data_IF_375911311569
#
_entry.id   IF_375911311569
#
_cell.length_a   1.000
_cell.length_b   1.000
_cell.length_c   1.000
_cell.angle_alpha   90.00
_cell.angle_beta   90.00
_cell.angle_gamma   90.00
#
_symmetry.space_group_name_H-M   'P 1'
#
loop_
_entity.id
_entity.type
_entity.pdbx_description
1 polymer ?
2 polymer ?
3 non-polymer ?
4 water ?
#
loop_
_entity_poly.entity_id
_entity_poly.type
_entity_poly.pdbx_seq_one_letter_code
_entity_poly.pdbx_strand_id
1 'polyribonucleotide' 'GAUGGCCGGCAUGGUCCCAGCCUCCUCGCUGGCGCCGGCUGGGCAACACCAUUGCACUCCGGUGGUGAAUGGGACU' ?
#
# COMPACT_ATOMS: atom_id res chain seq x y z
N UNK B 4 10.06 16.26 -1.86
CA UNK B 4 9.44 16.36 -0.53
C UNK B 4 9.17 14.99 0.10
N UNK B 5 9.56 14.84 1.37
CA UNK B 5 9.41 13.58 2.08
C UNK B 5 8.08 13.51 2.85
N UNK B 6 7.68 12.30 3.21
CA UNK B 6 6.40 12.08 3.90
C UNK B 6 6.61 11.64 5.34
N UNK B 7 5.67 12.05 6.20
CA UNK B 7 5.69 11.69 7.61
C UNK B 7 5.01 10.34 7.83
N UNK B 8 5.38 9.62 8.89
CA UNK B 8 4.81 8.28 9.19
C UNK B 8 3.28 8.26 9.19
N UNK B 9 2.70 7.13 8.79
CA UNK B 9 1.25 7.01 8.60
C UNK B 9 0.73 5.57 8.72
N UNK B 10 -0.54 5.44 9.09
CA UNK B 10 -1.19 4.12 9.12
C UNK B 10 -1.16 3.49 7.73
N UNK B 11 -1.21 4.35 6.71
CA UNK B 11 -1.36 3.93 5.33
C UNK B 11 -0.07 4.11 4.53
N UNK B 12 0.35 3.06 3.85
CA UNK B 12 1.46 3.17 2.91
C UNK B 12 0.91 3.32 1.52
N UNK B 13 1.60 4.14 0.73
CA UNK B 13 1.28 4.35 -0.66
C UNK B 13 2.32 3.63 -1.49
N UNK B 14 1.85 2.71 -2.33
CA UNK B 14 2.72 1.92 -3.19
C UNK B 14 2.49 2.37 -4.62
N UNK B 15 3.56 2.63 -5.37
CA UNK B 15 3.41 2.83 -6.80
C UNK B 15 4.49 2.10 -7.59
N UNK B 16 4.58 2.41 -8.88
CA UNK B 16 5.36 1.59 -9.82
C UNK B 16 4.85 0.15 -9.89
N UNK B 17 3.55 -0.04 -9.70
CA UNK B 17 2.95 -1.37 -9.80
C UNK B 17 2.65 -1.76 -11.23
N UNK B 18 2.55 -3.05 -11.48
CA UNK B 18 2.26 -3.53 -12.82
C UNK B 18 0.82 -3.19 -13.21
N UNK B 19 0.66 -2.32 -14.21
CA UNK B 19 -0.65 -1.78 -14.55
C UNK B 19 -1.55 -2.79 -15.25
N UNK B 20 -0.97 -3.90 -15.71
CA UNK B 20 -1.72 -4.90 -16.47
C UNK B 20 -2.48 -5.85 -15.55
N UNK B 21 -2.31 -5.72 -14.23
CA UNK B 21 -2.95 -6.65 -13.31
C UNK B 21 -4.34 -6.13 -12.90
N UNK B 22 -5.32 -7.04 -12.88
CA UNK B 22 -6.70 -6.68 -12.58
C UNK B 22 -6.86 -6.33 -11.11
N UNK B 23 -7.80 -5.44 -10.83
CA UNK B 23 -7.99 -4.90 -9.49
C UNK B 23 -8.12 -5.99 -8.45
N UNK B 24 -8.99 -6.96 -8.70
CA UNK B 24 -9.28 -7.99 -7.72
C UNK B 24 -8.02 -8.78 -7.38
N UNK B 25 -7.27 -9.17 -8.41
CA UNK B 25 -6.09 -9.98 -8.22
C UNK B 25 -4.98 -9.18 -7.51
N UNK B 26 -4.82 -7.93 -7.91
CA UNK B 26 -3.80 -7.06 -7.31
C UNK B 26 -3.99 -6.91 -5.81
N UNK B 27 -5.24 -6.71 -5.38
CA UNK B 27 -5.52 -6.60 -3.96
C UNK B 27 -5.18 -7.91 -3.26
N UNK B 28 -5.61 -9.02 -3.85
CA UNK B 28 -5.36 -10.34 -3.27
C UNK B 28 -3.86 -10.58 -3.08
N UNK B 29 -3.08 -10.34 -4.13
CA UNK B 29 -1.63 -10.56 -4.11
C UNK B 29 -0.95 -9.63 -3.10
N UNK B 30 -1.31 -8.35 -3.12
CA UNK B 30 -0.76 -7.40 -2.15
C UNK B 30 -0.96 -7.89 -0.73
N UNK B 31 -2.16 -8.39 -0.45
CA UNK B 31 -2.46 -8.95 0.86
C UNK B 31 -1.58 -10.16 1.16
N UNK B 32 -1.29 -10.95 0.12
CA UNK B 32 -0.54 -12.18 0.30
C UNK B 32 0.84 -11.88 0.88
N UNK B 33 1.44 -10.78 0.43
CA UNK B 33 2.78 -10.42 0.87
C UNK B 33 2.83 -9.41 2.03
N UNK B 34 1.78 -8.59 2.21
CA UNK B 34 1.83 -7.52 3.23
C UNK B 34 1.13 -7.85 4.53
N UNK B 35 0.37 -8.93 4.56
CA UNK B 35 -0.41 -9.25 5.76
C UNK B 35 0.48 -9.62 6.93
N UNK B 36 1.70 -10.07 6.63
CA UNK B 36 2.58 -10.56 7.68
C UNK B 36 3.04 -9.42 8.56
N UNK B 37 2.89 -8.19 8.08
CA UNK B 37 3.39 -7.02 8.81
C UNK B 37 2.39 -6.49 9.83
N UNK B 38 1.16 -6.99 9.81
CA UNK B 38 0.13 -6.58 10.75
C UNK B 38 -1.25 -6.59 10.12
N UNK B 39 -2.29 -6.46 10.95
CA UNK B 39 -3.65 -6.47 10.44
C UNK B 39 -3.86 -5.33 9.46
N UNK B 40 -4.42 -5.67 8.31
CA UNK B 40 -4.74 -4.70 7.27
C UNK B 40 -6.25 -4.39 7.29
N UNK B 41 -6.59 -3.12 7.25
CA UNK B 41 -7.98 -2.70 7.31
C UNK B 41 -8.60 -2.71 5.92
N UNK B 42 -7.80 -2.36 4.92
CA UNK B 42 -8.25 -2.41 3.55
C UNK B 42 -7.08 -2.19 2.59
N UNK B 43 -7.32 -2.51 1.33
CA UNK B 43 -6.38 -2.17 0.26
C UNK B 43 -7.14 -1.51 -0.87
N UNK B 44 -6.72 -0.29 -1.20
CA UNK B 44 -7.45 0.50 -2.17
C UNK B 44 -6.69 0.54 -3.49
N UNK B 45 -7.34 0.04 -4.53
CA UNK B 45 -6.76 0.00 -5.87
C UNK B 45 -7.75 0.57 -6.88
N UNK B 46 -7.24 1.38 -7.80
CA UNK B 46 -8.04 1.90 -8.90
C UNK B 46 -7.25 1.90 -10.19
N UNK B 47 -7.89 1.44 -11.27
CA UNK B 47 -7.23 1.29 -12.56
C UNK B 47 -7.49 2.45 -13.49
N UNK B 48 -7.98 3.54 -12.91
CA UNK B 48 -8.25 4.75 -13.68
C UNK B 48 -6.95 5.35 -14.19
N UNK B 49 -7.04 6.27 -15.14
CA UNK B 49 -5.87 6.91 -15.71
C UNK B 49 -4.96 7.52 -14.64
N UNK B 50 -5.57 8.16 -13.67
CA UNK B 50 -4.84 8.90 -12.65
C UNK B 50 -4.26 7.97 -11.59
N UNK B 51 -4.99 6.92 -11.24
CA UNK B 51 -4.65 6.09 -10.09
C UNK B 51 -4.07 4.71 -10.39
N UNK B 52 -3.89 4.36 -11.65
CA UNK B 52 -3.33 3.05 -12.01
C UNK B 52 -1.85 2.97 -11.64
N UNK B 53 -1.40 1.76 -11.33
CA UNK B 53 -0.01 1.52 -10.99
C UNK B 53 0.28 1.85 -9.55
N UNK B 54 -0.77 2.12 -8.79
CA UNK B 54 -0.64 2.59 -7.41
C UNK B 54 -1.60 1.87 -6.51
N UNK B 55 -1.33 1.91 -5.21
CA UNK B 55 -2.21 1.29 -4.23
C UNK B 55 -1.98 1.86 -2.85
N UNK B 56 -3.03 1.84 -2.03
CA UNK B 56 -2.95 2.25 -0.63
C UNK B 56 -3.19 1.04 0.26
N UNK B 57 -2.23 0.73 1.14
CA UNK B 57 -2.39 -0.37 2.07
C UNK B 57 -2.55 0.23 3.46
N UNK B 58 -3.74 0.04 4.01
CA UNK B 58 -4.11 0.65 5.27
C UNK B 58 -3.94 -0.33 6.41
N UNK B 59 -2.94 -0.08 7.24
CA UNK B 59 -2.67 -0.92 8.41
C UNK B 59 -3.40 -0.38 9.65
N UNK B 60 -3.72 -1.26 10.58
CA UNK B 60 -4.36 -0.84 11.82
C UNK B 60 -3.35 -0.06 12.68
N UNK B 61 -2.10 -0.50 12.65
CA UNK B 61 -1.06 0.13 13.45
C UNK B 61 0.05 0.72 12.58
N UNK B 62 0.52 1.89 12.98
CA UNK B 62 1.58 2.61 12.27
C UNK B 62 2.89 1.83 12.23
N UNK B 63 3.15 1.02 13.26
CA UNK B 63 4.38 0.24 13.30
C UNK B 63 4.37 -0.82 12.21
N UNK B 64 3.18 -1.31 11.89
CA UNK B 64 3.03 -2.26 10.79
C UNK B 64 3.39 -1.58 9.48
N UNK B 65 2.82 -0.40 9.24
CA UNK B 65 3.13 0.36 8.03
C UNK B 65 4.64 0.58 7.91
N UNK B 66 5.24 1.02 9.01
CA UNK B 66 6.66 1.33 9.05
C UNK B 66 7.50 0.10 8.74
N UNK B 67 7.19 -1.02 9.37
CA UNK B 67 7.92 -2.25 9.12
C UNK B 67 7.75 -2.68 7.65
N UNK B 68 6.51 -2.63 7.17
CA UNK B 68 6.20 -2.97 5.79
C UNK B 68 7.00 -2.13 4.79
N UNK B 69 7.11 -0.84 5.07
CA UNK B 69 7.78 0.09 4.18
C UNK B 69 9.29 -0.22 4.10
N UNK B 70 9.90 -0.48 5.25
CA UNK B 70 11.32 -0.77 5.28
C UNK B 70 11.64 -2.10 4.58
N UNK B 71 10.87 -3.14 4.87
CA UNK B 71 11.21 -4.49 4.45
C UNK B 71 10.94 -4.77 2.97
N UNK B 72 9.93 -4.11 2.42
CA UNK B 72 9.45 -4.44 1.09
C UNK B 72 9.78 -3.37 0.06
N UNK B 73 10.55 -2.37 0.47
CA UNK B 73 11.01 -1.36 -0.47
C UNK B 73 11.79 -2.05 -1.60
N UNK B 74 11.42 -1.76 -2.83
CA UNK B 74 12.08 -2.32 -4.00
C UNK B 74 11.77 -3.77 -4.29
N UNK B 75 10.81 -4.36 -3.56
CA UNK B 75 10.45 -5.76 -3.77
C UNK B 75 9.97 -6.02 -5.21
N UNK B 76 10.58 -7.01 -5.90
CA UNK B 76 10.09 -7.37 -7.24
C UNK B 76 8.73 -8.04 -7.19
N UNK B 77 7.77 -7.49 -7.92
CA UNK B 77 6.36 -7.86 -7.78
C UNK B 77 5.71 -7.73 -9.14
N UNK B 78 5.22 -8.85 -9.69
CA UNK B 78 4.75 -8.86 -11.07
C UNK B 78 5.84 -8.27 -11.95
N UNK B 79 7.07 -8.71 -11.70
CA UNK B 79 8.23 -8.33 -12.50
C UNK B 79 8.56 -6.84 -12.46
N UNK B 80 8.17 -6.15 -11.38
CA UNK B 80 8.51 -4.74 -11.19
C UNK B 80 8.87 -4.42 -9.73
N UNK B 81 9.92 -3.61 -9.52
CA UNK B 81 10.26 -3.25 -8.13
C UNK B 81 9.24 -2.29 -7.50
N UNK B 82 8.60 -2.78 -6.45
CA UNK B 82 7.71 -1.98 -5.60
C UNK B 82 8.37 -0.70 -5.05
N UNK B 83 7.74 0.44 -5.24
CA UNK B 83 8.19 1.67 -4.59
C UNK B 83 7.17 2.09 -3.52
N UNK B 84 7.62 2.12 -2.26
CA UNK B 84 6.73 2.36 -1.13
C UNK B 84 7.04 3.67 -0.39
N UNK B 85 5.97 4.38 -0.03
CA UNK B 85 6.04 5.59 0.80
C UNK B 85 4.90 5.61 1.82
N UNK B 86 5.00 6.51 2.79
CA UNK B 86 3.84 6.85 3.59
C UNK B 86 2.86 7.64 2.73
N UNK B 87 1.57 7.42 2.92
CA UNK B 87 0.56 8.32 2.33
C UNK B 87 0.69 9.73 2.93
N UNK B 88 0.42 10.75 2.12
CA UNK B 88 0.40 12.15 2.58
C UNK B 88 -0.57 12.35 3.73
N UNK B 89 -1.77 11.79 3.58
CA UNK B 89 -2.88 12.04 4.50
C UNK B 89 -3.47 10.74 5.03
N UNK B 90 -4.23 10.84 6.10
CA UNK B 90 -4.86 9.66 6.68
C UNK B 90 -6.01 9.16 5.83
N UNK B 91 -6.15 7.84 5.73
CA UNK B 91 -7.25 7.27 4.98
C UNK B 91 -8.54 7.50 5.76
N UNK B 92 -9.67 7.54 5.08
CA UNK B 92 -10.96 7.77 5.73
C UNK B 92 -11.22 6.72 6.80
N UNK B 93 -10.84 5.47 6.53
CA UNK B 93 -11.01 4.37 7.46
C UNK B 93 -10.37 4.68 8.81
N UNK B 94 -9.27 5.43 8.78
CA UNK B 94 -8.48 5.70 9.98
C UNK B 94 -9.04 6.91 10.72
N UNK B 95 -9.42 7.96 9.98
CA UNK B 95 -10.02 9.14 10.60
C UNK B 95 -11.27 8.79 11.38
N UNK B 96 -12.01 7.79 10.90
CA UNK B 96 -13.27 7.41 11.52
C UNK B 96 -13.09 6.70 12.86
N UNK B 97 -11.84 6.54 13.28
CA UNK B 97 -11.53 6.01 14.61
C UNK B 97 -10.68 7.03 15.38
N UNK B 98 -9.43 7.18 14.97
CA UNK B 98 -8.51 8.13 15.58
C UNK B 98 -8.76 9.54 15.07
X LIG C 1 -20.33 -14.14 -34.24
X LIG D 1 -10.38 1.18 -21.41
#
# INVERSE_FOLDING_TARGET
MAVPETRPNHTIYINNLNEKIKKDELKKSLHAIFSRFGQILDILVSRSLKMRGQAFVIFKEVSSATNALRSMQGFPFYDKPMRIQYAKTDSDIIAKMKGT
SR SR
SR SR
#
